data_IF_677118323779
#
_entry.id   IF_677118323779
#
_cell.length_a   1.000
_cell.length_b   1.000
_cell.length_c   1.000
_cell.angle_alpha   90.00
_cell.angle_beta   90.00
_cell.angle_gamma   90.00
#
_symmetry.space_group_name_H-M   'P 1'
#
loop_
_entity.id
_entity.type
_entity.pdbx_description
1 polymer ?
2 polymer ?
3 non-polymer ?
4 non-polymer ?
5 water ?
#
# COMPACT_ATOMS: atom_id res chain seq x y z
N UNK A 4 15.24 -7.86 9.37
CA UNK A 4 16.25 -8.41 8.48
C UNK A 4 16.05 -7.93 7.05
N UNK A 5 17.16 -7.72 6.35
CA UNK A 5 17.10 -7.30 4.95
C UNK A 5 16.44 -8.37 4.08
N UNK A 6 15.58 -7.94 3.17
CA UNK A 6 15.06 -8.81 2.12
C UNK A 6 15.11 -8.04 0.81
N UNK A 7 15.86 -8.55 -0.18
CA UNK A 7 16.74 -9.72 -0.12
C UNK A 7 18.02 -9.42 0.67
N UNK A 8 18.98 -10.35 0.65
CA UNK A 8 20.24 -10.14 1.34
C UNK A 8 21.42 -10.11 0.37
N UNK A 9 22.54 -9.54 0.84
CA UNK A 9 23.84 -9.60 0.15
C UNK A 9 23.77 -9.05 -1.28
N UNK A 10 23.21 -7.86 -1.40
CA UNK A 10 23.21 -7.13 -2.66
C UNK A 10 24.62 -6.71 -3.02
N UNK A 11 25.06 -7.05 -4.23
CA UNK A 11 26.40 -6.64 -4.64
C UNK A 11 26.53 -6.41 -6.13
N UNK A 12 27.46 -5.52 -6.49
CA UNK A 12 27.87 -5.36 -7.88
C UNK A 12 28.89 -6.43 -8.19
N UNK A 13 28.59 -7.31 -9.13
CA UNK A 13 29.51 -8.38 -9.41
C UNK A 13 30.33 -8.11 -10.66
N UNK A 14 29.85 -7.22 -11.52
CA UNK A 14 30.60 -6.83 -12.71
C UNK A 14 30.18 -5.43 -13.12
N UNK A 15 31.08 -4.72 -13.79
CA UNK A 15 30.77 -3.36 -14.17
C UNK A 15 31.52 -2.91 -15.40
N UNK A 16 31.02 -1.82 -16.00
CA UNK A 16 31.72 -1.06 -17.03
C UNK A 16 31.58 0.41 -16.62
N UNK A 17 32.23 1.34 -17.32
CA UNK A 17 32.06 2.74 -16.88
C UNK A 17 30.61 3.23 -16.81
N UNK A 18 29.71 2.64 -17.60
CA UNK A 18 28.33 3.14 -17.65
C UNK A 18 27.30 2.09 -17.24
N UNK A 19 27.75 0.95 -16.75
CA UNK A 19 26.80 -0.11 -16.41
C UNK A 19 27.26 -0.99 -15.25
N UNK A 20 26.27 -1.65 -14.66
CA UNK A 20 26.49 -2.50 -13.49
C UNK A 20 25.72 -3.80 -13.66
N UNK A 21 26.27 -4.89 -13.13
CA UNK A 21 25.53 -6.14 -13.01
C UNK A 21 25.43 -6.40 -11.51
N UNK A 22 24.20 -6.43 -10.98
CA UNK A 22 23.97 -6.65 -9.57
C UNK A 22 23.34 -8.00 -9.31
N UNK A 23 23.60 -8.52 -8.12
CA UNK A 23 23.15 -9.83 -7.72
C UNK A 23 22.71 -9.76 -6.27
N UNK A 24 21.73 -10.56 -5.89
CA UNK A 24 21.33 -10.63 -4.49
C UNK A 24 20.89 -12.05 -4.16
N UNK A 25 20.77 -12.33 -2.86
CA UNK A 25 20.32 -13.64 -2.40
C UNK A 25 18.83 -13.61 -2.04
N UNK A 26 18.07 -14.43 -2.75
CA UNK A 26 16.64 -14.56 -2.53
C UNK A 26 16.35 -15.08 -1.11
N UNK A 27 15.24 -14.62 -0.51
CA UNK A 27 14.77 -15.15 0.77
C UNK A 27 14.10 -16.51 0.58
N UNK A 28 13.76 -17.17 1.67
CA UNK A 28 13.08 -18.45 1.58
C UNK A 28 11.64 -18.30 1.08
N UNK A 29 11.05 -17.14 1.31
CA UNK A 29 9.66 -16.92 0.93
C UNK A 29 9.52 -16.59 -0.57
N UNK A 30 8.34 -16.84 -1.10
CA UNK A 30 8.05 -16.56 -2.50
C UNK A 30 8.00 -15.06 -2.76
N UNK A 31 8.83 -14.62 -3.69
CA UNK A 31 8.84 -13.22 -4.12
C UNK A 31 8.13 -13.12 -5.47
N UNK A 32 7.18 -12.19 -5.57
CA UNK A 32 6.47 -11.97 -6.82
C UNK A 32 7.37 -11.21 -7.82
N UNK A 33 7.83 -10.03 -7.42
CA UNK A 33 8.76 -9.21 -8.19
C UNK A 33 9.78 -8.55 -7.30
N UNK A 34 11.00 -8.39 -7.81
CA UNK A 34 11.94 -7.49 -7.18
C UNK A 34 11.86 -6.16 -7.90
N UNK A 35 11.71 -5.07 -7.16
CA UNK A 35 11.77 -3.74 -7.75
C UNK A 35 13.14 -3.16 -7.41
N UNK A 36 13.83 -2.67 -8.44
CA UNK A 36 15.16 -2.12 -8.30
C UNK A 36 15.08 -0.62 -8.55
N UNK A 37 15.59 0.18 -7.63
CA UNK A 37 15.66 1.62 -7.85
C UNK A 37 17.11 2.07 -7.84
N UNK A 38 17.41 3.12 -8.59
CA UNK A 38 18.76 3.65 -8.58
C UNK A 38 18.76 5.12 -8.91
N UNK A 39 19.61 5.86 -8.22
CA UNK A 39 19.72 7.29 -8.43
C UNK A 39 21.06 7.78 -7.96
N UNK A 40 21.47 8.94 -8.45
CA UNK A 40 22.73 9.53 -7.98
C UNK A 40 22.60 9.82 -6.49
N UNK A 41 23.61 9.39 -5.73
CA UNK A 41 23.62 9.57 -4.28
C UNK A 41 23.57 11.05 -3.95
N UNK A 42 24.17 11.87 -4.80
CA UNK A 42 23.95 13.31 -4.75
C UNK A 42 22.64 13.67 -5.43
N UNK A 43 21.55 13.59 -4.68
CA UNK A 43 20.22 13.78 -5.23
C UNK A 43 19.99 15.14 -5.87
N UNK A 46 15.21 12.40 -10.55
CA UNK A 46 14.66 11.49 -9.53
C UNK A 46 15.17 10.07 -9.70
N UNK A 47 14.80 9.18 -8.79
CA UNK A 47 15.26 7.80 -8.88
C UNK A 47 14.65 7.12 -10.10
N UNK A 48 15.42 6.27 -10.76
CA UNK A 48 14.92 5.40 -11.82
C UNK A 48 14.52 4.06 -11.21
N UNK A 49 13.52 3.41 -11.80
CA UNK A 49 13.00 2.15 -11.27
C UNK A 49 12.67 1.16 -12.39
N UNK A 50 12.90 -0.11 -12.10
CA UNK A 50 12.45 -1.20 -12.97
C UNK A 50 12.22 -2.43 -12.10
N UNK A 51 11.70 -3.50 -12.69
CA UNK A 51 11.50 -4.70 -11.89
C UNK A 51 11.91 -5.95 -12.65
N UNK A 52 12.20 -7.00 -11.89
CA UNK A 52 12.44 -8.33 -12.47
C UNK A 52 11.60 -9.35 -11.72
N UNK A 53 11.19 -10.43 -12.40
CA UNK A 53 10.34 -11.44 -11.76
C UNK A 53 11.05 -12.05 -10.56
N UNK A 54 10.28 -12.55 -9.58
CA UNK A 54 10.85 -13.08 -8.36
C UNK A 54 11.68 -14.35 -8.53
N UNK A 55 11.58 -14.96 -9.71
CA UNK A 55 12.37 -16.15 -10.02
C UNK A 55 13.80 -15.79 -10.41
N UNK A 56 14.07 -14.50 -10.50
CA UNK A 56 15.39 -14.01 -10.89
C UNK A 56 16.01 -13.21 -9.74
N UNK A 57 17.32 -13.29 -9.56
CA UNK A 57 17.96 -12.53 -8.49
C UNK A 57 19.22 -11.82 -8.95
N UNK A 58 19.18 -11.37 -10.20
CA UNK A 58 20.23 -10.56 -10.80
C UNK A 58 19.56 -9.53 -11.68
N UNK A 59 20.30 -8.47 -11.98
CA UNK A 59 19.83 -7.46 -12.89
C UNK A 59 21.01 -6.70 -13.44
N UNK A 60 20.77 -6.02 -14.56
CA UNK A 60 21.74 -5.09 -15.08
C UNK A 60 21.18 -3.67 -14.99
N UNK A 61 22.06 -2.71 -14.79
CA UNK A 61 21.70 -1.30 -14.80
C UNK A 61 22.62 -0.61 -15.78
N UNK A 62 22.04 0.06 -16.77
CA UNK A 62 22.81 0.65 -17.87
C UNK A 62 22.53 2.15 -17.97
N UNK A 63 23.29 2.84 -18.81
CA UNK A 63 23.05 4.25 -19.05
C UNK A 63 23.47 5.15 -17.91
N UNK A 64 24.43 4.70 -17.10
CA UNK A 64 24.91 5.46 -15.96
C UNK A 64 26.01 6.45 -16.36
N UNK A 65 26.22 7.45 -15.51
CA UNK A 65 27.31 8.39 -15.70
C UNK A 65 28.59 7.81 -15.12
N UNK A 66 29.69 7.84 -15.89
CA UNK A 66 30.93 7.30 -15.32
C UNK A 66 31.44 8.14 -14.15
N UNK A 67 31.98 7.48 -13.14
CA UNK A 67 32.61 8.17 -12.02
C UNK A 67 31.66 8.81 -11.04
N UNK A 68 30.39 8.42 -11.09
CA UNK A 68 29.36 9.02 -10.23
C UNK A 68 28.84 7.99 -9.22
N UNK A 69 28.68 8.42 -7.97
CA UNK A 69 28.12 7.54 -6.93
C UNK A 69 26.61 7.35 -7.12
N UNK A 70 26.19 6.09 -7.11
CA UNK A 70 24.78 5.74 -7.20
C UNK A 70 24.34 4.95 -5.99
N UNK A 71 23.11 5.20 -5.56
CA UNK A 71 22.46 4.42 -4.53
C UNK A 71 21.47 3.49 -5.20
N UNK A 72 21.65 2.19 -4.95
CA UNK A 72 20.86 1.12 -5.56
C UNK A 72 20.10 0.38 -4.47
N UNK A 73 18.80 0.24 -4.64
CA UNK A 73 17.95 -0.39 -3.63
C UNK A 73 17.11 -1.47 -4.28
N UNK A 74 17.01 -2.62 -3.61
CA UNK A 74 16.18 -3.72 -4.08
C UNK A 74 15.05 -4.00 -3.07
N UNK A 75 13.83 -4.04 -3.60
CA UNK A 75 12.60 -4.28 -2.85
C UNK A 75 12.02 -5.63 -3.25
N UNK A 76 11.70 -6.48 -2.28
CA UNK A 76 11.14 -7.79 -2.59
C UNK A 76 9.62 -7.78 -2.38
N UNK A 77 8.87 -7.65 -3.46
CA UNK A 77 7.41 -7.58 -3.37
C UNK A 77 6.81 -8.97 -3.36
N UNK A 78 5.95 -9.24 -2.39
CA UNK A 78 5.29 -10.53 -2.31
C UNK A 78 4.22 -10.55 -1.25
N UNK A 79 3.55 -11.68 -1.14
CA UNK A 79 2.49 -11.87 -0.15
C UNK A 79 3.04 -12.25 1.21
N UNK A 80 2.43 -11.65 2.23
CA UNK A 80 2.62 -12.04 3.61
C UNK A 80 1.21 -12.12 4.21
N UNK A 81 0.62 -13.31 4.20
CA UNK A 81 -0.78 -13.43 4.52
C UNK A 81 -1.59 -12.64 3.52
N UNK A 82 -2.45 -11.77 4.03
CA UNK A 82 -3.35 -10.99 3.20
C UNK A 82 -2.72 -9.68 2.68
N UNK A 83 -1.46 -9.43 3.01
CA UNK A 83 -0.78 -8.18 2.64
C UNK A 83 0.25 -8.41 1.55
N UNK A 84 0.10 -7.71 0.45
CA UNK A 84 1.04 -7.72 -0.65
C UNK A 84 1.80 -6.40 -0.66
N UNK A 85 3.11 -6.47 -0.45
CA UNK A 85 3.94 -5.28 -0.35
C UNK A 85 5.38 -5.74 -0.40
N UNK A 86 6.33 -4.82 -0.34
CA UNK A 86 7.69 -5.31 -0.23
C UNK A 86 7.89 -5.82 1.21
N UNK A 87 8.71 -6.86 1.32
CA UNK A 87 8.80 -7.66 2.53
C UNK A 87 10.09 -7.32 3.28
N UNK A 88 10.03 -7.38 4.61
CA UNK A 88 11.20 -7.07 5.42
C UNK A 88 11.72 -5.67 5.18
N UNK A 89 13.03 -5.49 5.27
CA UNK A 89 13.63 -4.20 4.95
C UNK A 89 14.35 -4.26 3.61
N UNK A 90 14.01 -3.35 2.69
CA UNK A 90 14.74 -3.28 1.41
C UNK A 90 16.23 -3.06 1.61
N UNK A 91 17.05 -3.63 0.74
CA UNK A 91 18.50 -3.56 0.90
C UNK A 91 19.11 -2.58 -0.10
N UNK A 92 20.08 -1.80 0.37
CA UNK A 92 20.68 -0.77 -0.45
C UNK A 92 22.21 -0.84 -0.41
N UNK A 93 22.84 -0.48 -1.53
CA UNK A 93 24.27 -0.28 -1.57
C UNK A 93 24.59 1.04 -2.25
N UNK A 94 25.81 1.52 -2.03
CA UNK A 94 26.34 2.66 -2.78
C UNK A 94 27.41 2.13 -3.71
N UNK A 95 27.49 2.68 -4.92
CA UNK A 95 28.52 2.26 -5.85
C UNK A 95 28.86 3.36 -6.85
N UNK A 96 30.15 3.50 -7.12
CA UNK A 96 30.63 4.43 -8.14
C UNK A 96 31.36 3.64 -9.23
N UNK A 97 31.02 3.85 -10.51
CA UNK A 97 31.83 3.24 -11.57
C UNK A 97 33.08 4.05 -11.86
N UNK B 1 -6.23 14.71 21.66
CA UNK B 1 -5.71 14.54 23.01
C UNK B 1 -4.23 14.21 23.02
N UNK B 2 -3.75 13.69 24.15
CA UNK B 2 -2.33 13.34 24.23
C UNK B 2 -2.05 11.92 23.74
N UNK B 3 -3.01 11.00 23.86
CA UNK B 3 -2.77 9.63 23.37
C UNK B 3 -2.60 9.65 21.86
N UNK B 4 -1.60 8.92 21.38
CA UNK B 4 -1.34 8.80 19.96
C UNK B 4 -2.59 8.41 19.21
N UNK B 5 -2.90 9.15 18.14
CA UNK B 5 -4.14 8.93 17.42
C UNK B 5 -3.85 8.97 15.93
N UNK B 6 -4.47 8.06 15.18
CA UNK B 6 -4.33 8.04 13.71
C UNK B 6 -5.68 8.24 13.05
N UNK B 7 -5.77 9.23 12.16
CA UNK B 7 -6.99 9.49 11.42
C UNK B 7 -6.95 8.78 10.08
N UNK B 8 -7.77 7.74 9.94
CA UNK B 8 -7.78 6.88 8.76
C UNK B 8 -9.07 7.10 7.97
N UNK B 9 -8.95 7.49 6.72
CA UNK B 9 -10.11 7.81 5.89
C UNK B 9 -10.37 6.68 4.89
N UNK B 10 -11.62 6.22 4.82
CA UNK B 10 -11.98 5.13 3.93
C UNK B 10 -12.68 5.69 2.71
N UNK B 11 -12.13 5.42 1.54
CA UNK B 11 -12.72 5.93 0.29
C UNK B 11 -12.91 4.78 -0.70
N UNK B 12 -13.77 4.99 -1.68
CA UNK B 12 -14.07 3.97 -2.66
C UNK B 12 -15.50 4.12 -3.13
N UNK B 13 -15.82 3.46 -4.23
CA UNK B 13 -17.15 3.56 -4.81
C UNK B 13 -18.25 3.13 -3.83
N UNK B 14 -19.44 3.66 -4.02
CA UNK B 14 -20.54 3.18 -3.21
C UNK B 14 -20.72 1.68 -3.31
N UNK B 15 -20.92 1.05 -2.15
CA UNK B 15 -21.22 -0.37 -2.13
C UNK B 15 -20.03 -1.30 -2.04
N UNK B 16 -18.82 -0.77 -1.99
CA UNK B 16 -17.65 -1.65 -1.94
C UNK B 16 -17.40 -2.25 -0.57
N UNK B 17 -18.04 -1.69 0.47
CA UNK B 17 -17.85 -2.17 1.82
C UNK B 17 -17.06 -1.26 2.74
N UNK B 18 -16.99 0.04 2.44
CA UNK B 18 -16.31 0.96 3.34
C UNK B 18 -16.90 0.93 4.75
N UNK B 19 -18.23 0.98 4.84
CA UNK B 19 -18.89 1.01 6.12
C UNK B 19 -18.80 -0.35 6.81
N UNK B 20 -19.00 -1.42 6.04
CA UNK B 20 -18.91 -2.75 6.61
C UNK B 20 -17.51 -3.00 7.17
N UNK B 21 -16.49 -2.54 6.44
CA UNK B 21 -15.11 -2.73 6.92
C UNK B 21 -14.89 -2.01 8.23
N UNK B 22 -15.40 -0.79 8.28
CA UNK B 22 -15.25 0.06 9.44
C UNK B 22 -15.95 -0.55 10.65
N UNK B 23 -17.19 -0.96 10.46
CA UNK B 23 -17.96 -1.52 11.57
C UNK B 23 -17.37 -2.87 12.00
N UNK B 24 -16.90 -3.68 11.06
CA UNK B 24 -16.24 -4.91 11.46
C UNK B 24 -14.98 -4.62 12.27
N UNK B 25 -14.13 -3.70 11.81
CA UNK B 25 -12.91 -3.37 12.55
C UNK B 25 -13.21 -2.94 13.98
N UNK B 26 -14.13 -1.99 14.12
CA UNK B 26 -14.35 -1.33 15.39
C UNK B 26 -15.30 -2.09 16.30
N UNK B 27 -16.36 -2.66 15.74
CA UNK B 27 -17.43 -3.26 16.53
C UNK B 27 -17.52 -4.79 16.43
N UNK B 28 -16.65 -5.38 15.61
CA UNK B 28 -16.52 -6.83 15.54
C UNK B 28 -17.78 -7.57 15.11
N UNK B 29 -18.55 -6.97 14.21
CA UNK B 29 -19.67 -7.68 13.60
C UNK B 29 -19.88 -7.19 12.19
N UNK B 30 -20.59 -8.00 11.43
CA UNK B 30 -20.80 -7.71 10.03
C UNK B 30 -22.17 -7.16 9.77
N UNK B 31 -22.22 -6.01 9.09
CA UNK B 31 -23.49 -5.37 8.82
C UNK B 31 -23.91 -5.52 7.35
N UNK B 32 -25.11 -6.06 7.17
CA UNK B 32 -25.74 -6.10 5.86
C UNK B 32 -27.21 -5.73 6.01
N UNK B 33 -27.46 -4.42 6.11
CA UNK B 33 -28.81 -3.91 6.34
C UNK B 33 -29.24 -2.99 5.21
N UNK B 34 -30.55 -2.80 5.07
CA UNK B 34 -31.10 -1.94 4.02
C UNK B 34 -30.86 -0.47 4.36
N UNK B 35 -31.04 -0.11 5.62
CA UNK B 35 -30.85 1.28 6.03
C UNK B 35 -30.19 1.40 7.41
N UNK B 36 -28.87 1.18 7.46
CA UNK B 36 -28.10 1.27 8.71
C UNK B 36 -27.74 2.71 9.09
N UNK B 37 -27.47 2.95 10.36
CA UNK B 37 -26.91 4.23 10.78
C UNK B 37 -25.39 4.18 10.71
N UNK B 38 -24.82 5.07 9.91
CA UNK B 38 -23.37 5.15 9.78
C UNK B 38 -22.84 6.40 10.48
N UNK B 39 -21.93 6.20 11.42
CA UNK B 39 -21.33 7.33 12.13
C UNK B 39 -20.32 8.06 11.25
N UNK B 40 -20.13 9.34 11.53
CA UNK B 40 -19.17 10.14 10.78
C UNK B 40 -17.74 9.75 11.13
N UNK B 41 -17.58 9.14 12.30
CA UNK B 41 -16.29 8.67 12.79
C UNK B 41 -16.51 7.55 13.78
N UNK B 42 -15.61 6.56 13.76
CA UNK B 42 -15.59 5.50 14.77
C UNK B 42 -14.22 5.47 15.40
N UNK B 43 -14.19 5.41 16.72
CA UNK B 43 -12.92 5.42 17.43
C UNK B 43 -12.79 4.19 18.31
N UNK B 44 -11.56 3.71 18.46
CA UNK B 44 -11.25 2.58 19.31
C UNK B 44 -9.78 2.60 19.70
N UNK B 45 -9.49 2.22 20.95
CA UNK B 45 -8.11 2.01 21.40
C UNK B 45 -7.67 0.62 21.04
N UNK B 46 -6.51 0.53 20.39
CA UNK B 46 -5.92 -0.72 19.99
C UNK B 46 -4.42 -0.70 20.28
N UNK B 47 -3.77 -1.84 20.11
CA UNK B 47 -2.33 -1.92 20.19
C UNK B 47 -1.80 -2.41 18.85
N UNK B 48 -0.89 -1.63 18.25
CA UNK B 48 -0.31 -1.96 16.95
C UNK B 48 1.21 -1.95 17.09
N UNK B 49 1.86 -3.10 16.93
CA UNK B 49 3.30 -3.21 17.12
C UNK B 49 3.75 -2.70 18.49
N UNK B 50 2.95 -2.99 19.51
CA UNK B 50 3.24 -2.60 20.88
C UNK B 50 2.79 -1.20 21.25
N UNK B 51 2.31 -0.44 20.25
CA UNK B 51 1.88 0.94 20.50
C UNK B 51 0.39 1.04 20.79
N UNK B 52 0.05 1.49 22.00
CA UNK B 52 -1.33 1.81 22.31
C UNK B 52 -1.69 3.07 21.56
N UNK B 53 -2.80 3.04 20.84
CA UNK B 53 -3.20 4.23 20.12
C UNK B 53 -4.70 4.25 19.88
N UNK B 54 -5.20 5.41 19.51
CA UNK B 54 -6.57 5.57 19.09
C UNK B 54 -6.64 5.56 17.58
N UNK B 55 -7.52 4.72 17.03
CA UNK B 55 -7.85 4.84 15.63
C UNK B 55 -9.14 5.62 15.50
N UNK B 56 -9.12 6.60 14.62
CA UNK B 56 -10.32 7.32 14.25
C UNK B 56 -10.61 7.00 12.80
N UNK B 57 -11.67 6.21 12.58
CA UNK B 57 -12.00 5.80 11.22
C UNK B 57 -13.05 6.70 10.64
N UNK B 58 -12.68 7.38 9.57
CA UNK B 58 -13.53 8.36 8.93
C UNK B 58 -14.08 7.79 7.62
N UNK B 59 -15.32 7.31 7.69
CA UNK B 59 -15.97 6.67 6.56
C UNK B 59 -16.63 7.71 5.68
N UNK B 60 -16.26 7.73 4.39
CA UNK B 60 -16.82 8.74 3.49
C UNK B 60 -18.12 8.31 2.80
N UNK B 61 -18.66 7.15 3.17
CA UNK B 61 -19.92 6.69 2.58
C UNK B 61 -21.01 7.74 2.75
N UNK B 62 -21.77 7.98 1.67
CA UNK B 62 -22.89 8.90 1.71
C UNK B 62 -22.58 10.31 1.23
N UNK B 63 -21.29 10.64 1.13
CA UNK B 63 -20.87 11.97 0.68
C UNK B 63 -20.84 12.02 -0.84
N UNK B 64 -21.17 13.18 -1.42
CA UNK B 64 -20.97 13.36 -2.86
C UNK B 64 -19.49 13.47 -3.17
N UNK B 65 -19.09 12.94 -4.33
CA UNK B 65 -17.69 12.78 -4.68
C UNK B 65 -16.89 14.08 -4.66
N UNK B 66 -17.54 15.19 -5.02
CA UNK B 66 -16.84 16.48 -5.11
C UNK B 66 -17.33 17.47 -4.08
N UNK B 67 -18.00 16.98 -3.04
CA UNK B 67 -18.56 17.85 -2.02
C UNK B 67 -17.46 18.44 -1.14
N UNK B 68 -17.76 19.58 -0.53
CA UNK B 68 -16.85 20.15 0.44
C UNK B 68 -16.61 19.20 1.61
N UNK B 69 -17.64 18.47 2.04
CA UNK B 69 -17.47 17.51 3.13
C UNK B 69 -16.44 16.44 2.77
N UNK B 70 -16.52 15.92 1.55
CA UNK B 70 -15.55 14.93 1.10
C UNK B 70 -14.14 15.53 1.12
N UNK B 71 -14.00 16.77 0.65
CA UNK B 71 -12.72 17.46 0.68
C UNK B 71 -12.22 17.62 2.11
N UNK B 72 -13.12 17.96 3.02
CA UNK B 72 -12.81 18.13 4.44
C UNK B 72 -12.28 16.83 5.06
N UNK B 73 -12.92 15.72 4.74
CA UNK B 73 -12.44 14.41 5.19
C UNK B 73 -11.04 14.14 4.64
N UNK B 74 -10.81 14.44 3.36
CA UNK B 74 -9.49 14.22 2.81
C UNK B 74 -8.43 15.14 3.45
N UNK B 75 -8.81 16.38 3.76
CA UNK B 75 -7.81 17.30 4.31
C UNK B 75 -7.44 16.92 5.75
N UNK B 76 -8.41 16.45 6.53
CA UNK B 76 -8.11 16.12 7.92
C UNK B 76 -7.44 14.74 8.04
N UNK B 77 -7.64 13.88 7.05
CA UNK B 77 -7.12 12.52 7.10
C UNK B 77 -5.61 12.43 7.05
N UNK B 78 -5.05 11.47 7.77
CA UNK B 78 -3.60 11.23 7.75
C UNK B 78 -3.21 10.10 6.80
N UNK B 79 -4.12 9.17 6.57
CA UNK B 79 -3.88 8.09 5.65
C UNK B 79 -5.19 7.61 5.07
N UNK B 80 -5.12 6.89 3.95
CA UNK B 80 -6.32 6.54 3.19
C UNK B 80 -6.36 5.08 2.81
N UNK B 81 -7.53 4.48 3.00
CA UNK B 81 -7.78 3.17 2.43
C UNK B 81 -8.60 3.36 1.17
N UNK B 82 -8.03 2.95 0.06
CA UNK B 82 -8.72 3.03 -1.22
C UNK B 82 -9.29 1.65 -1.53
N UNK B 83 -10.59 1.54 -1.35
CA UNK B 83 -11.27 0.26 -1.33
C UNK B 83 -12.02 0.00 -2.63
N UNK B 84 -11.84 -1.18 -3.20
CA UNK B 84 -12.72 -1.67 -4.28
C UNK B 84 -13.24 -3.03 -3.86
N UNK B 85 -14.27 -3.52 -4.53
CA UNK B 85 -14.76 -4.86 -4.28
C UNK B 85 -14.23 -5.81 -5.35
N UNK B 86 -13.73 -6.97 -4.95
CA UNK B 86 -13.11 -7.87 -5.92
C UNK B 86 -14.12 -8.47 -6.90
N UNK B 87 -15.41 -8.31 -6.61
CA UNK B 87 -16.43 -8.74 -7.58
C UNK B 87 -17.13 -7.57 -8.24
N UNK B 88 -16.48 -6.42 -8.29
CA UNK B 88 -17.04 -5.31 -9.04
C UNK B 88 -15.94 -4.56 -9.82
N UNK B 89 -15.88 -4.85 -11.11
CA UNK B 89 -14.82 -4.32 -11.95
C UNK B 89 -14.85 -2.79 -12.01
N UNK B 90 -16.03 -2.19 -12.10
CA UNK B 90 -16.12 -0.73 -12.12
C UNK B 90 -15.46 -0.13 -10.87
N UNK B 91 -15.70 -0.72 -9.71
CA UNK B 91 -15.12 -0.17 -8.48
C UNK B 91 -13.58 -0.18 -8.50
N UNK B 92 -12.99 -1.18 -9.14
CA UNK B 92 -11.55 -1.21 -9.32
C UNK B 92 -11.11 -0.12 -10.30
N UNK B 93 -11.88 0.07 -11.37
CA UNK B 93 -11.55 1.12 -12.33
C UNK B 93 -11.63 2.52 -11.73
N UNK B 94 -12.45 2.68 -10.68
CA UNK B 94 -12.61 3.96 -9.98
C UNK B 94 -11.40 4.33 -9.12
N UNK B 95 -10.59 3.34 -8.76
CA UNK B 95 -9.50 3.58 -7.80
C UNK B 95 -8.58 4.73 -8.24
N UNK B 96 -8.24 4.75 -9.52
CA UNK B 96 -7.35 5.77 -10.04
C UNK B 96 -7.81 7.18 -9.69
N UNK B 97 -9.09 7.46 -9.88
CA UNK B 97 -9.56 8.83 -9.64
C UNK B 97 -9.52 9.16 -8.15
N UNK B 98 -9.75 8.19 -7.28
CA UNK B 98 -9.66 8.46 -5.84
C UNK B 98 -8.22 8.79 -5.44
N UNK B 99 -7.27 8.01 -5.93
CA UNK B 99 -5.87 8.25 -5.59
C UNK B 99 -5.45 9.62 -6.08
N UNK B 100 -5.84 9.99 -7.30
CA UNK B 100 -5.43 11.27 -7.85
C UNK B 100 -6.07 12.42 -7.07
N UNK B 101 -7.32 12.27 -6.67
CA UNK B 101 -7.98 13.27 -5.84
C UNK B 101 -7.24 13.49 -4.53
N UNK B 102 -6.90 12.40 -3.85
CA UNK B 102 -6.18 12.51 -2.59
C UNK B 102 -4.83 13.20 -2.76
N UNK B 103 -4.09 12.81 -3.79
CA UNK B 103 -2.81 13.44 -4.12
C UNK B 103 -2.99 14.96 -4.30
N UNK B 104 -4.01 15.35 -5.05
CA UNK B 104 -4.21 16.78 -5.31
C UNK B 104 -4.68 17.53 -4.06
N UNK B 105 -5.52 16.92 -3.24
CA UNK B 105 -5.95 17.58 -2.02
C UNK B 105 -4.78 17.78 -1.06
N UNK B 106 -3.90 16.78 -0.97
CA UNK B 106 -2.72 16.87 -0.12
C UNK B 106 -1.61 17.69 -0.75
N UNK B 107 -1.78 18.00 -2.04
CA UNK B 107 -0.72 18.58 -2.85
C UNK B 107 0.60 17.82 -2.67
N UNK B 108 0.54 16.50 -2.83
CA UNK B 108 1.69 15.62 -2.63
C UNK B 108 1.56 14.33 -3.42
N UNK B 109 2.67 13.88 -4.00
CA UNK B 109 2.73 12.60 -4.70
C UNK B 109 2.88 11.42 -3.75
N UNK B 110 3.14 11.72 -2.48
CA UNK B 110 3.39 10.69 -1.49
C UNK B 110 2.50 10.90 -0.28
N UNK B 111 1.32 10.29 -0.33
CA UNK B 111 0.36 10.32 0.76
C UNK B 111 0.19 8.91 1.30
N UNK B 112 0.20 8.74 2.63
CA UNK B 112 0.00 7.37 3.16
C UNK B 112 -1.31 6.75 2.69
N UNK B 113 -1.21 5.59 2.07
CA UNK B 113 -2.34 5.01 1.38
C UNK B 113 -2.14 3.50 1.24
N UNK B 114 -3.24 2.76 1.35
CA UNK B 114 -3.24 1.34 1.02
C UNK B 114 -4.36 1.06 0.03
N UNK B 115 -4.15 0.05 -0.81
CA UNK B 115 -5.18 -0.44 -1.73
C UNK B 115 -5.85 -1.64 -1.08
N UNK B 116 -7.19 -1.66 -1.06
CA UNK B 116 -7.91 -2.74 -0.40
C UNK B 116 -8.88 -3.40 -1.38
N UNK B 117 -8.68 -4.70 -1.62
CA UNK B 117 -9.63 -5.49 -2.37
C UNK B 117 -10.54 -6.23 -1.41
N UNK B 118 -11.76 -5.70 -1.23
CA UNK B 118 -12.67 -6.21 -0.23
C UNK B 118 -13.63 -7.26 -0.82
N UNK B 119 -14.33 -7.96 0.07
CA UNK B 119 -15.26 -9.07 -0.22
C UNK B 119 -14.50 -10.32 -0.67
N UNK B 120 -13.35 -10.58 -0.05
CA UNK B 120 -12.54 -11.71 -0.45
C UNK B 120 -13.08 -13.04 0.08
N UNK B 121 -14.23 -13.00 0.77
CA UNK B 121 -14.95 -14.22 1.11
C UNK B 121 -15.76 -14.74 -0.08
N UNK B 122 -15.95 -13.92 -1.09
CA UNK B 122 -16.87 -14.24 -2.20
C UNK B 122 -16.24 -15.22 -3.19
N UNK B 123 -17.10 -16.01 -3.82
CA UNK B 123 -16.64 -17.09 -4.71
C UNK B 123 -16.10 -16.63 -6.07
N UNK B 124 -16.86 -15.81 -6.80
CA UNK B 124 -16.62 -15.61 -8.23
C UNK B 124 -16.12 -14.21 -8.59
N UNK B 125 -14.87 -13.92 -8.22
CA UNK B 125 -14.37 -12.56 -8.35
C UNK B 125 -14.21 -12.14 -9.82
N UNK B 126 -14.20 -10.83 -10.06
CA UNK B 126 -14.03 -10.31 -11.42
C UNK B 126 -12.70 -9.58 -11.59
N UNK B 127 -12.11 -9.15 -10.48
CA UNK B 127 -10.79 -8.51 -10.47
C UNK B 127 -9.82 -9.51 -9.87
N UNK B 128 -8.88 -9.98 -10.68
CA UNK B 128 -7.93 -10.95 -10.14
C UNK B 128 -6.90 -10.27 -9.24
N UNK B 129 -6.37 -11.01 -8.27
CA UNK B 129 -5.32 -10.47 -7.41
C UNK B 129 -4.18 -9.88 -8.23
N UNK B 130 -3.81 -10.55 -9.32
CA UNK B 130 -2.71 -10.09 -10.16
C UNK B 130 -2.89 -8.65 -10.60
N UNK B 131 -4.10 -8.30 -11.02
CA UNK B 131 -4.32 -6.95 -11.50
C UNK B 131 -4.09 -5.91 -10.40
N UNK B 132 -4.57 -6.22 -9.21
CA UNK B 132 -4.41 -5.31 -8.08
C UNK B 132 -2.97 -5.27 -7.56
N UNK B 133 -2.31 -6.41 -7.57
CA UNK B 133 -0.89 -6.49 -7.21
C UNK B 133 -0.06 -5.58 -8.08
N UNK B 134 -0.25 -5.70 -9.40
CA UNK B 134 0.51 -4.87 -10.32
C UNK B 134 0.21 -3.39 -10.15
N UNK B 135 -1.06 -3.07 -9.88
CA UNK B 135 -1.42 -1.68 -9.64
C UNK B 135 -0.73 -1.14 -8.38
N UNK B 136 -0.81 -1.89 -7.29
CA UNK B 136 -0.19 -1.46 -6.04
C UNK B 136 1.31 -1.31 -6.17
N UNK B 137 1.95 -2.24 -6.87
CA UNK B 137 3.38 -2.15 -7.10
C UNK B 137 3.71 -0.88 -7.91
N UNK B 138 2.89 -0.57 -8.91
CA UNK B 138 3.14 0.64 -9.70
C UNK B 138 2.94 1.91 -8.85
N UNK B 139 2.02 1.86 -7.90
CA UNK B 139 1.81 2.98 -6.98
C UNK B 139 2.85 3.06 -5.87
N UNK B 140 3.53 1.95 -5.62
CA UNK B 140 4.44 1.84 -4.50
C UNK B 140 3.75 1.74 -3.13
N UNK B 141 2.56 1.15 -3.09
CA UNK B 141 1.79 1.07 -1.84
C UNK B 141 1.34 -0.37 -1.54
N UNK B 142 1.00 -0.65 -0.27
CA UNK B 142 0.52 -2.01 0.04
C UNK B 142 -0.86 -2.30 -0.53
N UNK B 143 -1.09 -3.58 -0.81
CA UNK B 143 -2.39 -4.10 -1.22
C UNK B 143 -2.82 -5.16 -0.21
N UNK B 144 -4.05 -5.06 0.28
CA UNK B 144 -4.59 -6.01 1.24
C UNK B 144 -5.93 -6.53 0.74
N UNK B 145 -6.11 -7.85 0.72
CA UNK B 145 -7.43 -8.42 0.45
C UNK B 145 -8.16 -8.67 1.77
N UNK B 146 -9.41 -8.22 1.83
CA UNK B 146 -10.16 -8.19 3.08
C UNK B 146 -11.55 -8.76 2.91
N UNK B 147 -12.12 -9.19 4.02
CA UNK B 147 -13.55 -9.49 4.09
C UNK B 147 -14.14 -8.84 5.33
N UNK B 148 -15.00 -7.86 5.14
CA UNK B 148 -15.74 -7.30 6.27
C UNK B 148 -16.66 -8.34 6.88
N UNK B 149 -17.02 -9.36 6.12
CA UNK B 149 -17.92 -10.41 6.60
C UNK B 149 -17.23 -11.37 7.58
N UNK B 150 -16.07 -11.89 7.18
CA UNK B 150 -15.36 -12.89 8.00
C UNK B 150 -14.31 -12.29 8.91
N UNK B 151 -13.94 -11.04 8.63
CA UNK B 151 -12.85 -10.28 9.28
C UNK B 151 -11.46 -10.64 8.71
N UNK B 152 -11.39 -11.56 7.75
CA UNK B 152 -10.09 -11.86 7.13
C UNK B 152 -9.43 -10.59 6.58
N UNK B 153 -8.19 -10.35 6.99
CA UNK B 153 -7.42 -9.22 6.49
C UNK B 153 -7.81 -7.85 7.00
N UNK B 154 -8.89 -7.72 7.78
CA UNK B 154 -9.41 -6.40 8.14
C UNK B 154 -8.41 -5.64 9.01
N UNK B 155 -7.93 -6.26 10.09
CA UNK B 155 -6.90 -5.61 10.89
C UNK B 155 -5.65 -5.35 10.06
N UNK B 156 -5.28 -6.28 9.19
CA UNK B 156 -4.12 -6.07 8.33
C UNK B 156 -4.24 -4.78 7.53
N UNK B 157 -5.42 -4.53 6.99
CA UNK B 157 -5.56 -3.39 6.10
C UNK B 157 -5.35 -2.08 6.87
N UNK B 158 -6.02 -1.96 8.01
CA UNK B 158 -5.97 -0.71 8.75
C UNK B 158 -4.61 -0.54 9.44
N UNK B 159 -4.03 -1.63 9.93
CA UNK B 159 -2.78 -1.54 10.66
C UNK B 159 -1.63 -1.30 9.68
N UNK B 160 -1.74 -1.87 8.47
CA UNK B 160 -0.75 -1.57 7.44
C UNK B 160 -0.77 -0.08 7.09
N UNK B 161 -1.96 0.53 7.03
CA UNK B 161 -2.04 1.97 6.79
C UNK B 161 -1.40 2.76 7.93
N UNK B 162 -1.63 2.37 9.18
CA UNK B 162 -0.95 3.02 10.30
C UNK B 162 0.57 2.97 10.14
N UNK B 163 1.09 1.82 9.72
CA UNK B 163 2.53 1.68 9.49
C UNK B 163 3.01 2.61 8.38
N UNK B 164 2.20 2.78 7.33
CA UNK B 164 2.56 3.74 6.27
C UNK B 164 2.57 5.18 6.79
N UNK B 165 1.65 5.54 7.67
CA UNK B 165 1.64 6.89 8.26
C UNK B 165 2.91 7.10 9.06
N UNK B 166 3.27 6.11 9.86
CA UNK B 166 4.45 6.22 10.70
C UNK B 166 5.72 6.51 9.91
N UNK B 167 5.87 5.85 8.76
CA UNK B 167 7.12 5.96 8.01
C UNK B 167 7.08 7.09 7.00
N UNK B 168 5.97 7.84 6.96
CA UNK B 168 5.82 8.89 5.95
C UNK B 168 6.94 9.94 6.01
X LIG C 1 -20.14 1.33 1.32
X LIG C 1 -18.83 1.29 0.59
X LIG C 1 -21.17 2.04 0.46
X LIG C 1 -20.05 1.87 2.73
X LIG C 1 -20.60 -0.22 1.34
X LIG C 1 -21.35 -1.01 2.54
X LIG C 1 -20.47 -1.21 3.75
X LIG C 1 -22.71 -0.42 2.83
X LIG C 1 -21.51 -2.45 1.88
X LIG C 1 -22.37 -2.63 0.75
X LIG C 1 -22.87 -4.07 0.64
X LIG C 1 -21.77 -5.00 0.54
X LIG C 1 -23.65 -4.49 1.87
X LIG C 1 -24.65 -5.43 1.45
X LIG C 1 -22.62 -5.22 2.70
X LIG C 1 -23.17 -6.16 3.62
X LIG C 1 -21.81 -5.91 1.64
X LIG C 1 -20.43 -6.15 2.03
X LIG C 1 -19.51 -5.24 2.43
X LIG C 1 -18.32 -5.83 2.68
X LIG C 1 -18.47 -7.14 2.38
X LIG C 1 -17.61 -8.32 2.41
X LIG C 1 -16.41 -8.23 2.74
X LIG C 1 -18.14 -9.48 2.04
X LIG C 1 -19.43 -9.60 1.63
X LIG C 1 -19.86 -10.85 1.28
X LIG C 1 -20.28 -8.57 1.59
X LIG C 1 -19.85 -7.35 1.95
X LIG D 1 -23.68 1.11 0.43
#
# INVERSE_FOLDING_TARGET
>A
GSVSSVPTKLEVVAATPTSLLISWDAPAVTVDYYVITYGETGGNSPVQKFEVPGSKSTATISGLKPGVDYTITVYAWGWHGQVYYYMGSPISINYRT
>B
GSMTEYKLVVVGAGGVGKSALTIQLIQNHFVDEYDPTIEDSYRKQVVIDGETCLLDILDTAGQEEYSAMRDQYMRTGEGFLCVFAINNTKSFEDIHQYREQIKRVKDSDDVPMVLVGNKCDLAARTVESRQAQDLARSYGIPYIETSAKTRQGVEDAFYTLVREIRQH
>C hetero
1 GDP PB O1B O2B O3B O3A PA O1A O2A O5' C5' C4' O4' C3' O3' C2' O2' C1' N9 C8 N7 C5 C6 O6 N1 C2 N2 N3 C4
>D hetero
1 MG MG
#
